data_IF_238220267091
#
_entry.id   IF_238220267091
#
_cell.length_a   1.000
_cell.length_b   1.000
_cell.length_c   1.000
_cell.angle_alpha   90.00
_cell.angle_beta   90.00
_cell.angle_gamma   90.00
#
_symmetry.space_group_name_H-M   'P 1'
#
loop_
_entity.id
_entity.type
_entity.pdbx_description
1 polymer ?
#
# COMPACT_ATOMS: atom_id res chain seq x y z
N UNK A 1 7.49 -23.18 -81.39
CA UNK A 1 7.16 -23.01 -80.55
C UNK A 1 7.22 -21.44 -79.83
N UNK A 2 6.37 -21.01 -79.98
CA UNK A 2 6.43 -19.51 -79.41
C UNK A 2 6.23 -19.60 -78.02
N UNK A 3 6.62 -19.06 -76.92
CA UNK A 3 6.39 -18.50 -76.05
C UNK A 3 5.63 -17.37 -75.30
N UNK A 4 4.59 -17.41 -75.63
CA UNK A 4 3.40 -15.87 -74.86
C UNK A 4 4.02 -15.83 -73.59
N UNK A 5 4.55 -14.64 -73.22
CA UNK A 5 4.99 -14.38 -71.20
C UNK A 5 4.01 -13.03 -71.99
N UNK A 6 2.56 -13.66 -70.75
CA UNK A 6 2.01 -12.55 -70.04
C UNK A 6 2.22 -11.64 -69.26
N UNK A 7 2.46 -10.41 -69.21
CA UNK A 7 3.20 -9.21 -68.24
C UNK A 7 2.10 -9.19 -67.55
N UNK A 8 2.90 -9.80 -66.29
CA UNK A 8 1.95 -9.37 -64.62
C UNK A 8 1.88 -7.88 -64.32
N UNK A 9 0.41 -7.86 -64.67
CA UNK A 9 0.03 -6.38 -64.25
C UNK A 9 -0.26 -6.01 -62.51
N UNK A 10 1.41 -5.62 -62.17
CA UNK A 10 1.37 -5.45 -60.63
C UNK A 10 0.13 -3.78 -60.69
N UNK A 11 -0.95 -4.16 -60.11
CA UNK A 11 -1.76 -3.09 -59.92
C UNK A 11 -1.27 -2.49 -58.78
N UNK A 12 -0.43 -1.59 -58.31
CA UNK A 12 -0.14 -0.68 -57.27
C UNK A 12 -2.07 0.03 -56.73
N UNK A 13 -2.57 -0.42 -55.99
CA UNK A 13 -3.61 -0.05 -55.57
C UNK A 13 -3.84 1.63 -55.06
N UNK A 14 -3.69 2.41 -55.74
CA UNK A 14 -4.11 4.12 -55.35
C UNK A 14 -5.47 3.84 -53.87
N UNK A 15 -4.63 3.69 -53.00
CA UNK A 15 -5.18 4.12 -51.59
C UNK A 15 -6.01 5.34 -52.01
N UNK A 16 -7.38 5.64 -51.67
CA UNK A 16 -7.94 6.96 -52.33
C UNK A 16 -7.66 7.38 -50.95
N UNK A 17 -7.47 8.92 -51.23
CA UNK A 17 -7.57 9.98 -50.22
C UNK A 17 -8.65 9.88 -48.78
N UNK A 18 -10.25 9.45 -49.56
CA UNK A 18 -10.99 9.28 -48.53
C UNK A 18 -10.20 8.43 -47.56
N UNK A 19 -9.96 7.31 -47.81
CA UNK A 19 -9.72 6.13 -46.50
C UNK A 19 -8.99 6.58 -45.66
N UNK A 20 -7.60 7.80 -45.99
CA UNK A 20 -6.68 7.86 -45.77
C UNK A 20 -7.28 9.17 -44.52
N UNK A 21 -8.45 10.11 -45.15
CA UNK A 21 -9.63 10.56 -44.01
C UNK A 21 -9.84 10.17 -42.96
N UNK A 22 -10.37 9.07 -43.86
CA UNK A 22 -11.34 8.74 -42.71
C UNK A 22 -10.31 7.90 -41.42
N UNK A 23 -9.66 7.21 -41.48
CA UNK A 23 -8.52 6.83 -40.85
C UNK A 23 -8.08 7.76 -39.44
N UNK A 24 -7.90 8.72 -40.10
CA UNK A 24 -7.61 9.93 -39.19
C UNK A 24 -8.78 10.46 -38.00
N UNK A 25 -10.05 10.79 -38.74
CA UNK A 25 -11.04 10.91 -37.71
C UNK A 25 -11.34 9.80 -37.34
N UNK A 26 -11.04 8.17 -37.45
CA UNK A 26 -10.81 7.58 -36.36
C UNK A 26 -9.95 7.61 -35.71
N UNK A 27 -8.83 7.58 -35.71
CA UNK A 27 -7.96 7.63 -34.75
C UNK A 27 -7.83 8.95 -34.12
N UNK A 28 -8.59 10.03 -34.65
CA UNK A 28 -8.91 11.34 -33.31
C UNK A 28 -10.02 10.78 -32.67
N UNK A 29 -10.77 10.13 -32.65
CA UNK A 29 -12.38 9.91 -31.56
C UNK A 29 -11.48 8.84 -30.91
N UNK A 30 -10.66 7.76 -31.53
CA UNK A 30 -10.18 6.94 -30.32
C UNK A 30 -9.19 7.79 -29.17
N UNK A 31 -8.63 8.13 -29.53
CA UNK A 31 -7.45 8.80 -28.58
C UNK A 31 -8.59 9.62 -27.98
N UNK A 32 -9.85 10.35 -28.46
CA UNK A 32 -10.45 11.37 -27.48
C UNK A 32 -11.46 9.96 -26.41
N UNK A 33 -11.66 9.25 -26.45
CA UNK A 33 -12.34 8.08 -25.95
C UNK A 33 -10.88 7.90 -25.17
N UNK A 34 -9.49 7.64 -25.45
CA UNK A 34 -8.83 6.65 -24.31
C UNK A 34 -8.47 7.96 -23.50
N UNK A 35 -8.29 9.50 -23.95
CA UNK A 35 -8.29 10.58 -22.95
C UNK A 35 -9.24 10.51 -21.62
N UNK A 36 -10.57 10.32 -22.05
CA UNK A 36 -11.79 10.12 -21.22
C UNK A 36 -11.16 8.84 -20.49
N UNK A 37 -10.85 7.81 -20.70
CA UNK A 37 -10.92 6.58 -19.71
C UNK A 37 -10.00 6.95 -19.02
N UNK A 38 -8.42 7.92 -19.49
CA UNK A 38 -7.89 7.59 -18.59
C UNK A 38 -7.99 8.53 -17.51
N UNK A 39 -8.52 10.21 -17.87
CA UNK A 39 -9.14 10.68 -16.78
C UNK A 39 -10.40 9.94 -15.80
N UNK A 40 -11.45 8.92 -15.61
CA UNK A 40 -12.02 8.23 -15.44
C UNK A 40 -11.29 7.68 -14.31
N UNK A 41 -10.22 6.95 -14.78
CA UNK A 41 -8.93 5.95 -13.82
C UNK A 41 -8.41 6.83 -13.13
N UNK A 42 -7.96 8.47 -13.43
CA UNK A 42 -7.51 9.00 -12.43
C UNK A 42 -8.51 9.57 -11.17
N UNK A 43 -9.61 9.49 -11.63
CA UNK A 43 -10.75 10.54 -10.42
C UNK A 43 -10.60 8.48 -9.54
N UNK A 44 -11.11 8.07 -10.35
CA UNK A 44 -11.48 6.49 -9.32
C UNK A 44 -10.17 6.44 -8.55
N UNK A 45 -8.52 6.15 -9.24
CA UNK A 45 -7.66 6.55 -8.52
C UNK A 45 -8.05 7.81 -7.02
N UNK A 46 -8.04 8.50 -7.08
CA UNK A 46 -7.86 9.84 -6.11
C UNK A 46 -8.95 9.13 -4.99
N UNK A 47 -10.59 8.93 -5.52
CA UNK A 47 -10.96 8.65 -4.80
C UNK A 47 -11.17 7.53 -3.78
N UNK A 48 -10.35 6.30 -4.15
CA UNK A 48 -9.70 5.06 -3.88
C UNK A 48 -8.90 5.44 -2.60
N UNK A 49 -7.70 6.50 -3.00
CA UNK A 49 -6.72 7.10 -2.26
C UNK A 49 -7.49 7.61 -0.76
N UNK A 50 -8.54 8.36 -1.62
CA UNK A 50 -8.86 9.35 -0.26
C UNK A 50 -9.67 8.36 0.61
N UNK A 51 -10.70 7.60 0.07
CA UNK A 51 -10.72 6.45 0.93
C UNK A 51 -10.40 5.26 2.19
N UNK A 52 -9.06 4.99 1.24
CA UNK A 52 -8.16 4.49 2.29
C UNK A 52 -7.90 5.79 3.27
N UNK A 53 -7.11 6.84 3.34
CA UNK A 53 -6.40 7.72 3.86
C UNK A 53 -7.64 8.25 5.36
N UNK A 54 -8.81 7.96 4.43
CA UNK A 54 -9.92 8.27 6.03
C UNK A 54 -10.39 6.74 6.73
N UNK A 55 -9.84 5.48 5.71
CA UNK A 55 -10.02 4.22 6.69
C UNK A 55 -8.95 4.04 7.67
N UNK A 56 -7.25 4.37 6.99
CA UNK A 56 -6.02 4.71 8.02
C UNK A 56 -6.07 5.51 9.18
N UNK A 57 -6.66 6.90 9.05
CA UNK A 57 -7.49 7.75 9.95
C UNK A 57 -7.80 7.28 10.79
N UNK A 58 -8.97 6.26 10.44
CA UNK A 58 -9.74 5.71 11.66
C UNK A 58 -9.26 4.42 12.32
N UNK A 59 -8.11 3.94 11.44
CA UNK A 59 -7.39 2.42 12.29
C UNK A 59 -6.91 2.88 13.44
N UNK A 60 -5.82 3.79 13.65
CA UNK A 60 -5.35 4.05 14.81
C UNK A 60 -5.98 3.73 16.33
N UNK A 61 -6.62 4.73 16.43
CA UNK A 61 -7.69 3.93 17.64
C UNK A 61 -8.75 2.61 17.41
N UNK A 62 -8.43 2.07 16.26
CA UNK A 62 -9.13 0.62 16.19
C UNK A 62 -8.14 -0.38 16.19
N UNK A 63 -6.71 0.19 16.18
CA UNK A 63 -5.54 -0.97 16.51
C UNK A 63 -5.52 -0.74 17.85
N UNK A 64 -5.78 0.74 18.23
CA UNK A 64 -4.93 0.83 19.54
C UNK A 64 -6.15 -0.58 20.93
N UNK A 65 -7.16 -0.02 20.56
CA UNK A 65 -8.32 -0.93 21.05
C UNK A 65 -8.58 -2.23 20.98
N UNK A 66 -7.61 -2.80 19.46
CA UNK A 66 -7.66 -3.93 19.33
C UNK A 66 -6.34 -4.44 20.35
N UNK A 67 -5.62 -3.88 20.14
CA UNK A 67 -3.96 -4.62 20.36
C UNK A 67 -3.75 -4.36 21.93
N UNK A 68 -4.46 -3.11 22.50
CA UNK A 68 -3.92 -3.00 23.85
C UNK A 68 -4.94 -3.27 24.64
N UNK A 69 -4.75 -3.99 26.24
CA UNK A 69 -5.41 -4.31 27.02
C UNK A 69 -5.52 -2.93 28.06
N UNK A 70 -4.05 -2.35 28.45
CA UNK A 70 -3.85 -1.30 29.18
C UNK A 70 -3.15 -0.56 28.95
N UNK A 71 -2.88 0.91 29.75
CA UNK A 71 -1.78 1.58 29.41
C UNK A 71 -0.73 1.65 29.47
N UNK A 72 -0.10 -0.15 30.45
CA UNK A 72 1.59 -0.33 29.40
C UNK A 72 1.45 -0.99 28.00
N UNK A 73 0.25 -1.41 27.43
CA UNK A 73 0.25 -2.10 26.11
C UNK A 73 0.39 -0.40 25.16
N UNK A 74 -0.62 0.33 25.29
CA UNK A 74 -0.07 1.18 25.24
C UNK A 74 1.43 2.27 24.81
N UNK A 75 2.09 2.16 26.10
CA UNK A 75 3.35 2.61 26.00
C UNK A 75 4.20 1.81 25.43
N UNK A 76 4.25 0.64 25.70
CA UNK A 76 5.27 -0.50 24.77
C UNK A 76 4.99 0.37 23.66
N UNK A 77 3.79 0.26 22.60
CA UNK A 77 3.74 0.52 21.53
C UNK A 77 4.34 2.16 21.23
N UNK A 78 4.30 3.16 21.91
CA UNK A 78 4.76 4.93 22.11
C UNK A 78 6.45 4.28 21.70
N UNK A 79 6.44 3.69 22.97
CA UNK A 79 8.22 3.45 22.78
C UNK A 79 8.58 2.85 21.75
N UNK A 80 8.14 1.86 21.32
CA UNK A 80 8.21 1.07 19.69
C UNK A 80 8.16 2.04 18.52
N UNK A 81 7.51 2.67 18.69
CA UNK A 81 7.21 4.46 17.23
C UNK A 81 8.39 4.97 17.87
N UNK A 82 8.24 5.61 18.50
CA UNK A 82 9.79 6.69 18.91
C UNK A 82 11.19 5.53 18.13
N UNK A 83 11.08 4.42 18.82
CA UNK A 83 12.03 3.82 18.58
C UNK A 83 12.99 3.28 17.11
N UNK A 84 11.57 4.12 16.02
CA UNK A 84 11.42 3.84 14.45
C UNK A 84 11.92 2.37 13.87
N UNK A 85 12.23 2.83 12.41
CA UNK A 85 12.74 1.42 12.12
C UNK A 85 13.69 0.12 12.42
N UNK A 86 14.65 0.90 13.51
CA UNK A 86 15.55 -0.21 13.88
C UNK A 86 15.23 -0.83 15.03
N UNK A 87 13.97 -0.06 16.05
CA UNK A 87 13.69 -1.18 16.79
C UNK A 87 14.17 -0.69 18.25
N UNK A 88 13.58 -1.04 19.13
CA UNK A 88 14.25 -0.66 20.74
C UNK A 88 14.41 -2.35 21.44
N UNK A 89 15.40 -2.69 22.59
CA UNK A 89 16.10 -3.89 22.74
C UNK A 89 15.19 -3.78 24.04
N UNK A 90 14.72 -5.04 24.64
CA UNK A 90 13.68 -5.60 25.44
C UNK A 90 14.70 -4.63 26.56
N UNK A 91 15.67 -5.05 27.00
CA UNK A 91 16.20 -4.05 28.58
C UNK A 91 15.99 -2.17 28.15
N UNK A 92 15.92 -2.05 27.44
CA UNK A 92 15.68 -0.42 27.15
C UNK A 92 14.79 -0.09 27.51
N UNK A 93 13.18 -1.19 26.35
CA UNK A 93 11.84 -1.46 26.57
C UNK A 93 12.03 -1.33 28.47
N UNK A 94 12.38 -1.55 29.08
CA UNK A 94 11.90 -1.61 30.24
C UNK A 94 12.49 -0.95 31.25
N UNK A 95 14.16 -0.07 30.74
CA UNK A 95 13.95 0.93 31.42
C UNK A 95 13.27 2.35 31.07
N UNK A 96 12.56 2.41 30.27
CA UNK A 96 11.48 3.18 29.68
C UNK A 96 10.02 3.43 30.29
N UNK A 97 10.07 2.02 30.70
CA UNK A 97 8.55 1.82 31.10
C UNK A 97 9.42 1.26 32.59
N UNK A 98 9.94 1.89 33.38
CA UNK A 98 10.51 1.71 34.68
C UNK A 98 9.09 2.29 35.26
N UNK A 99 8.70 2.92 35.38
CA UNK A 99 7.20 3.07 36.49
C UNK A 99 6.32 2.23 36.40
N UNK A 100 6.36 1.39 35.08
CA UNK A 100 5.00 0.53 35.45
C UNK A 100 5.47 -0.92 36.14
N UNK A 101 6.98 -1.21 36.48
CA UNK A 101 7.55 -2.17 37.27
C UNK A 101 7.62 -3.24 36.52
N UNK A 102 7.62 -3.06 34.97
CA UNK A 102 7.60 -4.49 34.22
C UNK A 102 8.64 -4.75 33.37
N UNK A 103 8.86 -6.30 33.88
CA UNK A 103 10.09 -6.81 33.26
C UNK A 103 10.72 -6.60 31.67
N UNK A 104 11.49 -7.08 31.53
CA UNK A 104 12.11 -7.43 29.67
C UNK A 104 11.22 -8.50 28.60
N UNK A 105 11.05 -9.47 30.68
CA UNK A 105 10.33 -11.03 29.77
C UNK A 105 8.52 -10.74 29.78
N UNK A 106 7.80 -9.76 30.82
CA UNK A 106 6.74 -9.39 31.02
C UNK A 106 6.68 -8.54 29.65
N UNK A 107 7.21 -7.64 29.28
CA UNK A 107 7.23 -7.04 27.99
C UNK A 107 6.83 -7.46 26.34
N UNK A 108 8.05 -8.57 26.76
CA UNK A 108 8.42 -9.55 25.35
C UNK A 108 6.73 -10.33 25.39
N UNK A 109 6.28 -10.97 26.56
CA UNK A 109 4.93 -11.79 26.38
C UNK A 109 3.90 -10.31 26.41
N UNK A 110 3.75 -9.26 26.55
CA UNK A 110 2.47 -8.47 26.06
C UNK A 110 3.06 -8.10 25.11
N UNK A 111 3.91 -8.26 24.17
CA UNK A 111 3.95 -7.88 22.39
C UNK A 111 3.32 -8.80 21.69
N UNK A 112 4.25 -10.50 22.20
CA UNK A 112 2.98 -11.27 21.37
C UNK A 112 1.73 -11.58 21.79
N UNK A 113 1.01 -10.42 22.65
CA UNK A 113 -0.76 -11.12 23.17
C UNK A 113 -1.08 -9.79 22.13
N UNK A 114 -0.33 -8.86 21.87
CA UNK A 114 -0.49 -8.07 21.38
C UNK A 114 -0.96 -8.26 19.47
N UNK A 115 0.03 -9.14 19.25
CA UNK A 115 0.61 -9.54 18.06
C UNK A 115 -0.89 -10.31 18.06
N UNK A 116 -1.05 -11.67 18.53
CA UNK A 116 -2.17 -12.46 18.68
C UNK A 116 -4.09 -12.17 18.49
N UNK A 117 -3.73 -10.76 19.22
CA UNK A 117 -5.26 -10.20 19.32
C UNK A 117 -5.04 -9.47 17.74
N UNK A 118 -4.65 -8.78 17.78
CA UNK A 118 -4.47 -7.97 16.41
C UNK A 118 -4.61 -8.78 14.80
N UNK A 119 -3.72 -10.07 14.88
CA UNK A 119 -3.83 -11.34 13.93
C UNK A 119 -5.14 -11.87 13.86
N UNK A 120 -5.56 -11.76 15.26
CA UNK A 120 -7.13 -12.82 14.99
C UNK A 120 -8.18 -12.04 14.10
N UNK A 121 -8.07 -10.03 14.19
CA UNK A 121 -9.00 -9.45 14.31
C UNK A 121 -8.57 -9.01 12.72
N UNK A 122 -7.37 -8.60 12.33
CA UNK A 122 -6.92 -8.06 11.18
C UNK A 122 -5.72 -8.82 10.38
N UNK A 123 -5.58 -10.06 10.82
CA UNK A 123 -4.73 -10.73 10.32
C UNK A 123 -3.21 -10.31 10.09
N UNK A 124 -2.43 -9.30 10.79
CA UNK A 124 -1.58 -8.57 10.96
C UNK A 124 -0.87 -8.46 11.99
N UNK A 125 0.20 -8.20 12.37
CA UNK A 125 1.03 -7.88 13.67
C UNK A 125 0.98 -6.62 13.74
N UNK A 126 1.30 -6.36 15.74
CA UNK A 126 1.38 -4.75 15.52
C UNK A 126 3.28 -4.65 15.47
N UNK A 127 3.92 -5.47 16.00
CA UNK A 127 5.15 -5.53 15.93
C UNK A 127 6.09 -6.82 16.15
N UNK A 128 7.35 -7.12 15.38
CA UNK A 128 8.03 -7.64 14.81
C UNK A 128 8.92 -7.73 15.38
N UNK A 129 10.09 -8.83 15.92
CA UNK A 129 11.20 -9.15 16.07
C UNK A 129 12.51 -8.53 14.82
N UNK A 130 13.27 -7.50 14.77
CA UNK A 130 14.30 -7.51 13.94
C UNK A 130 15.68 -7.95 15.02
N UNK A 131 16.09 -9.18 14.58
CA UNK A 131 17.40 -9.35 15.64
C UNK A 131 16.97 -9.34 17.06
N UNK A 132 17.72 -8.72 17.82
CA UNK A 132 17.39 -8.76 19.17
C UNK A 132 16.53 -7.66 19.49
N UNK A 133 16.19 -6.61 18.73
CA UNK A 133 15.14 -5.58 18.90
C UNK A 133 13.46 -6.02 18.44
N UNK A 134 13.04 -5.26 18.91
CA UNK A 134 11.52 -5.23 19.02
C UNK A 134 11.00 -3.56 18.00
N UNK A 135 10.37 -3.97 16.94
CA UNK A 135 10.14 -2.83 16.09
C UNK A 135 8.50 -3.07 15.71
N UNK A 136 7.90 -1.53 15.44
CA UNK A 136 6.84 -2.02 14.92
C UNK A 136 6.85 -2.30 13.65
N UNK A 137 5.73 -3.03 13.05
CA UNK A 137 5.71 -3.16 11.35
C UNK A 137 5.12 -2.05 10.81
N UNK A 138 5.70 -2.45 8.82
CA UNK A 138 5.53 -1.21 8.77
C UNK A 138 4.06 -0.35 8.94
N UNK A 139 3.25 -1.37 8.64
CA UNK A 139 1.51 -1.30 9.01
C UNK A 139 1.29 -0.66 10.24
N UNK A 140 1.72 -1.01 11.13
CA UNK A 140 1.54 -0.33 12.45
C UNK A 140 2.16 0.87 12.61
N UNK A 141 3.24 1.15 11.81
CA UNK A 141 4.16 2.46 12.04
C UNK A 141 3.58 3.72 11.07
N UNK A 142 2.88 3.08 10.00
CA UNK A 142 2.20 4.15 8.84
C UNK A 142 0.79 4.59 9.71
N UNK A 143 0.48 3.49 10.57
CA UNK A 143 -0.95 4.08 11.33
C UNK A 143 -0.54 4.96 12.41
N UNK A 144 0.61 4.48 13.22
CA UNK A 144 1.04 5.35 14.29
C UNK A 144 1.58 6.44 13.91
N UNK A 145 2.55 6.95 13.21
CA UNK A 145 2.70 8.09 12.58
C UNK A 145 1.71 9.41 11.68
N UNK A 146 0.50 9.02 11.53
CA UNK A 146 -0.60 9.94 10.72
C UNK A 146 -1.04 10.93 11.83
N UNK A 147 -0.70 11.03 13.26
CA UNK A 147 -1.26 11.75 14.20
C UNK A 147 -0.83 13.34 14.28
N UNK A 148 -0.56 13.99 13.04
CA UNK A 148 -0.11 15.09 13.40
C UNK A 148 -1.28 15.95 12.18
#
# INVERSE_FOLDING_TARGET
MENCEKPVQNEKKKRSRSDKVGRFKYNQQLLKKTQKDIEEIKLTQRTILSGLKDFFNFKQPMIEKIACVDEVDREILQVLFEGGSLGVLPKDLAAKLSQFEVTRHQISRRIVRMNKRLEKELGRHVAEKRGWHWALTSFAADVWGETD
#
